data_IF_509568044582
#
_entry.id   IF_509568044582
#
_cell.length_a   1.000
_cell.length_b   1.000
_cell.length_c   1.000
_cell.angle_alpha   90.00
_cell.angle_beta   90.00
_cell.angle_gamma   90.00
#
_symmetry.space_group_name_H-M   'P 1'
#
loop_
_entity.id
_entity.type
_entity.pdbx_description
1 polymer ?
#
# COMPACT_ATOMS: atom_id res chain seq x y z
N UNK A 1 31.66 -8.91 -31.66
CA UNK A 1 32.22 -9.39 -30.34
C UNK A 1 32.79 -7.29 -29.90
N UNK A 2 32.01 -6.92 -28.81
CA UNK A 2 32.53 -5.55 -28.26
C UNK A 2 32.25 -5.34 -26.82
N UNK A 3 33.23 -4.96 -26.15
CA UNK A 3 34.13 -5.70 -24.91
C UNK A 3 33.44 -5.08 -24.01
N UNK A 4 33.51 -5.48 -22.69
CA UNK A 4 33.29 -5.30 -21.15
C UNK A 4 33.99 -3.85 -20.53
N UNK A 5 32.60 -2.76 -20.14
CA UNK A 5 33.16 -2.01 -19.37
C UNK A 5 33.10 -1.56 -18.11
N UNK A 6 33.05 -2.86 -17.06
CA UNK A 6 32.41 -2.68 -15.60
C UNK A 6 33.70 -1.26 -15.09
N UNK A 7 32.59 -0.62 -14.61
CA UNK A 7 33.36 0.62 -13.63
C UNK A 7 32.84 0.14 -11.98
N UNK A 8 33.78 -0.01 -11.42
CA UNK A 8 33.98 -0.58 -10.14
C UNK A 8 34.11 0.49 -9.70
N UNK A 9 33.65 1.13 -8.19
CA UNK A 9 34.45 2.34 -7.59
C UNK A 9 33.76 1.58 -6.24
N UNK A 10 35.04 1.37 -5.24
CA UNK A 10 34.34 1.43 -3.67
C UNK A 10 35.08 2.53 -3.17
N UNK A 11 34.38 3.18 -2.63
CA UNK A 11 34.37 3.87 -1.48
C UNK A 11 34.21 3.73 -0.12
N UNK A 12 35.62 2.90 0.12
CA UNK A 12 35.45 2.75 2.22
C UNK A 12 35.84 4.22 2.43
N UNK A 13 34.52 4.32 3.11
CA UNK A 13 35.07 5.61 4.13
C UNK A 13 34.43 5.23 5.52
N UNK A 14 35.42 5.53 6.69
CA UNK A 14 35.29 5.20 8.33
C UNK A 14 34.69 5.70 9.13
N UNK A 15 34.31 4.54 10.18
CA UNK A 15 33.33 5.08 11.30
C UNK A 15 33.71 6.46 11.72
N UNK A 16 32.83 7.36 12.47
CA UNK A 16 33.03 8.06 13.28
C UNK A 16 31.93 8.04 14.57
N UNK A 17 32.07 7.50 16.03
CA UNK A 17 30.86 7.26 17.04
C UNK A 17 30.89 8.84 17.71
N UNK A 18 29.87 9.20 17.57
CA UNK A 18 29.37 10.08 18.53
C UNK A 18 28.19 9.97 19.52
N UNK A 19 28.40 9.04 20.89
CA UNK A 19 27.39 9.00 21.90
C UNK A 19 27.60 10.48 22.47
N UNK A 20 26.15 10.18 22.44
CA UNK A 20 25.65 11.78 23.29
C UNK A 20 25.07 10.78 24.58
N UNK A 21 25.63 11.04 25.55
CA UNK A 21 24.89 10.86 26.85
C UNK A 21 24.20 11.59 27.26
N UNK A 22 22.77 11.52 27.73
CA UNK A 22 21.96 12.78 28.18
C UNK A 22 21.84 12.24 29.71
N UNK A 23 22.87 12.89 29.98
CA UNK A 23 22.55 12.92 31.48
C UNK A 23 21.44 13.05 32.22
N UNK A 24 20.47 12.69 32.68
CA UNK A 24 19.28 12.99 33.41
C UNK A 24 19.44 12.93 35.25
N UNK A 25 18.97 13.94 36.03
CA UNK A 25 19.22 14.12 37.09
C UNK A 25 18.04 15.21 37.40
N UNK A 26 17.04 15.52 38.19
CA UNK A 26 16.52 14.74 39.67
C UNK A 26 15.19 14.91 40.01
N UNK A 27 14.47 14.36 40.34
CA UNK A 27 13.39 14.56 41.15
C UNK A 27 13.28 13.40 41.86
N UNK A 28 13.16 13.33 43.33
CA UNK A 28 12.98 11.96 43.76
C UNK A 28 11.86 12.33 44.74
N UNK A 29 10.95 10.66 44.62
CA UNK A 29 10.54 10.57 46.17
C UNK A 29 10.00 8.93 45.75
N UNK A 30 10.01 8.17 47.04
CA UNK A 30 10.36 7.02 46.96
C UNK A 30 8.80 6.13 46.87
N UNK A 31 9.13 4.59 46.51
CA UNK A 31 8.72 3.31 47.44
C UNK A 31 8.79 2.00 46.86
N UNK A 32 9.74 1.44 47.42
CA UNK A 32 10.10 0.05 47.33
C UNK A 32 9.73 -0.99 45.77
N UNK A 33 10.55 -1.10 45.36
CA UNK A 33 11.23 -2.87 45.66
C UNK A 33 12.02 -3.91 44.94
N UNK A 34 12.69 -4.34 45.56
CA UNK A 34 13.88 -5.19 44.90
C UNK A 34 13.64 -6.46 43.71
N UNK A 35 14.60 -6.52 43.16
CA UNK A 35 15.16 -8.25 42.61
C UNK A 35 14.42 -8.30 41.70
N UNK A 36 15.32 -8.11 40.19
CA UNK A 36 16.18 -9.19 39.29
C UNK A 36 15.13 -10.36 39.04
N UNK A 37 15.12 -10.21 37.32
CA UNK A 37 15.62 -11.20 36.93
C UNK A 37 14.79 -12.37 36.31
N UNK A 38 15.26 -12.94 34.84
CA UNK A 38 14.92 -13.62 34.15
C UNK A 38 13.99 -14.35 33.28
N UNK A 39 14.35 -14.38 32.25
CA UNK A 39 13.35 -14.84 31.31
C UNK A 39 13.28 -16.00 31.12
N UNK A 40 12.11 -17.12 30.38
CA UNK A 40 11.87 -17.53 29.84
C UNK A 40 10.61 -18.47 30.12
N UNK A 41 10.09 -18.90 28.54
CA UNK A 41 9.33 -20.10 28.39
C UNK A 41 7.81 -20.33 29.20
N UNK A 42 6.73 -20.44 27.64
CA UNK A 42 6.09 -21.64 27.81
C UNK A 42 4.65 -22.00 28.66
N UNK A 43 3.82 -21.55 28.17
CA UNK A 43 2.59 -22.66 27.38
C UNK A 43 1.85 -22.80 29.14
N UNK A 44 0.22 -22.41 29.60
CA UNK A 44 -0.47 -23.08 28.65
C UNK A 44 -2.30 -22.08 28.66
N UNK A 45 -3.45 -22.77 27.75
CA UNK A 45 -3.88 -22.09 27.41
C UNK A 45 -5.11 -21.30 29.00
N UNK A 46 -6.03 -20.27 28.77
CA UNK A 46 -7.44 -20.40 28.84
C UNK A 46 -7.55 -19.05 27.96
N UNK A 47 -7.76 -18.46 26.34
CA UNK A 47 -8.74 -17.42 26.36
C UNK A 47 -9.89 -18.24 25.86
N UNK A 48 -11.17 -17.79 26.78
CA UNK A 48 -12.41 -17.96 26.51
C UNK A 48 -13.27 -17.90 24.76
N UNK A 49 -13.12 -18.53 24.18
CA UNK A 49 -13.91 -18.50 23.46
C UNK A 49 -15.60 -17.74 22.89
N UNK A 50 -16.07 -16.56 23.51
CA UNK A 50 -17.19 -16.00 23.17
C UNK A 50 -17.58 -15.68 21.43
N UNK A 51 -17.52 -17.12 20.77
CA UNK A 51 -18.18 -16.04 19.43
C UNK A 51 -18.97 -14.99 20.06
N UNK A 52 -19.07 -13.96 19.45
CA UNK A 52 -19.71 -12.47 18.95
C UNK A 52 -19.75 -12.33 17.42
N UNK A 53 -20.46 -12.86 16.78
CA UNK A 53 -20.37 -12.12 15.19
C UNK A 53 -20.27 -10.77 14.88
N UNK A 54 -19.40 -10.84 14.71
CA UNK A 54 -18.77 -9.34 14.23
C UNK A 54 -19.28 -9.44 12.50
N UNK A 55 -20.53 -9.18 12.56
CA UNK A 55 -20.73 -8.54 11.12
C UNK A 55 -21.02 -7.05 11.35
N UNK A 56 -19.64 -6.54 11.20
CA UNK A 56 -18.91 -5.31 11.44
C UNK A 56 -20.07 -5.13 9.63
N UNK A 57 -21.11 -4.34 9.43
CA UNK A 57 -21.75 -4.24 8.55
C UNK A 57 -20.41 -3.14 8.35
N UNK A 58 -19.64 -2.48 7.22
CA UNK A 58 -18.56 -1.74 6.99
C UNK A 58 -19.34 -0.32 6.59
N UNK A 59 -19.17 0.07 7.69
CA UNK A 59 -19.68 1.71 7.63
C UNK A 59 -18.69 2.49 6.91
N UNK A 60 -19.26 2.50 5.53
CA UNK A 60 -18.55 3.36 4.64
C UNK A 60 -17.89 4.81 5.05
N UNK A 61 -16.30 4.76 4.86
CA UNK A 61 -15.88 5.49 5.41
C UNK A 61 -15.99 7.07 4.90
N UNK A 62 -16.91 7.69 5.36
CA UNK A 62 -18.04 9.06 4.79
C UNK A 62 -16.61 10.48 4.60
N UNK A 63 -15.86 10.15 4.28
CA UNK A 63 -14.52 11.03 3.79
C UNK A 63 -14.73 11.41 2.10
N UNK A 64 -14.96 12.89 1.97
CA UNK A 64 -15.06 13.23 0.36
C UNK A 64 -13.89 14.41 0.37
N UNK A 65 -13.68 14.60 -0.15
CA UNK A 65 -12.83 15.85 -0.94
C UNK A 65 -13.11 16.12 -2.11
N UNK A 66 -13.14 17.55 -2.31
CA UNK A 66 -13.63 17.78 -4.24
C UNK A 66 -12.21 18.24 -4.56
N UNK A 67 -11.56 17.51 -5.67
CA UNK A 67 -10.03 18.07 -6.13
C UNK A 67 -9.98 18.46 -6.87
N UNK A 68 -9.50 19.87 -7.33
CA UNK A 68 -9.98 20.52 -8.70
C UNK A 68 -9.22 19.61 -9.94
N UNK A 69 -9.95 19.15 -10.54
CA UNK A 69 -9.17 18.65 -11.97
C UNK A 69 -9.52 19.45 -13.32
N UNK A 70 -9.49 18.65 -14.73
CA UNK A 70 -9.60 19.44 -16.01
C UNK A 70 -10.94 20.17 -16.55
N UNK A 71 -11.42 19.31 -16.06
CA UNK A 71 -12.85 19.85 -16.18
C UNK A 71 -13.92 20.53 -15.00
N UNK A 72 -13.17 20.92 -14.40
CA UNK A 72 -13.91 21.34 -12.83
C UNK A 72 -13.53 20.55 -11.54
N UNK A 73 -14.15 20.83 -9.94
CA UNK A 73 -14.36 19.76 -9.39
C UNK A 73 -14.31 18.58 -8.98
N UNK A 74 -13.52 17.76 -8.93
CA UNK A 74 -14.08 15.84 -9.15
C UNK A 74 -14.06 15.89 -7.62
N UNK A 75 -14.79 14.26 -7.49
CA UNK A 75 -14.99 14.29 -5.51
C UNK A 75 -14.22 13.06 -6.05
N UNK A 76 -13.36 12.66 -4.60
CA UNK A 76 -12.87 11.76 -4.24
C UNK A 76 -13.89 11.00 -3.09
N UNK A 77 -14.38 10.13 -2.80
CA UNK A 77 -15.32 9.16 -2.09
C UNK A 77 -15.11 8.02 -1.34
N UNK A 78 -15.50 8.32 0.18
CA UNK A 78 -15.27 6.56 0.54
C UNK A 78 -14.20 6.01 0.76
N UNK A 79 -13.83 4.33 0.42
CA UNK A 79 -12.73 3.72 0.81
C UNK A 79 -12.18 4.12 -0.43
N UNK A 80 -11.77 4.51 -1.80
CA UNK A 80 -10.77 5.24 -2.43
C UNK A 80 -10.51 6.57 -1.76
N UNK A 81 -11.54 7.33 -1.13
CA UNK A 81 -10.68 8.76 -0.63
C UNK A 81 -9.53 8.30 0.44
N UNK A 82 -10.11 7.61 1.04
CA UNK A 82 -9.24 6.73 2.38
C UNK A 82 -8.07 6.26 1.84
N UNK A 83 -7.78 5.87 0.57
CA UNK A 83 -6.70 5.05 -0.06
C UNK A 83 -5.74 6.52 -0.17
N UNK A 84 -6.67 7.40 -1.20
CA UNK A 84 -5.66 8.51 -1.57
C UNK A 84 -5.24 9.02 -0.27
N UNK A 85 -5.92 9.53 0.41
CA UNK A 85 -5.12 10.46 1.93
C UNK A 85 -4.17 9.28 1.83
N UNK A 86 -3.99 7.92 2.33
CA UNK A 86 -2.97 7.41 3.18
C UNK A 86 -1.95 7.19 1.99
N UNK A 87 -2.29 7.61 1.14
CA UNK A 87 -0.90 6.95 -0.09
C UNK A 87 -0.32 8.47 0.04
N UNK A 88 -0.71 9.85 0.24
CA UNK A 88 -0.12 11.35 0.38
C UNK A 88 -1.03 12.16 -0.26
N UNK A 89 -2.27 12.07 -0.70
CA UNK A 89 -2.88 12.36 -1.99
C UNK A 89 -2.62 13.16 -2.54
N UNK A 90 -2.32 14.39 -2.96
CA UNK A 90 -2.40 15.06 -4.02
C UNK A 90 -0.21 15.66 -4.36
N UNK A 91 0.20 15.44 -2.90
CA UNK A 91 1.29 15.05 -3.11
C UNK A 91 2.21 13.91 -3.63
N UNK A 92 1.38 12.92 -3.75
CA UNK A 92 2.04 11.89 -3.93
C UNK A 92 2.26 11.53 -5.54
N UNK A 93 2.57 10.52 -5.82
CA UNK A 93 2.68 10.18 -7.27
C UNK A 93 1.16 10.04 -7.82
N UNK A 94 0.61 9.77 -7.64
CA UNK A 94 -1.42 9.47 -7.89
C UNK A 94 -1.21 10.83 -8.37
N UNK A 95 -1.13 11.75 -7.56
CA UNK A 95 -1.41 13.26 -8.70
C UNK A 95 -2.80 13.63 -8.76
N UNK A 96 -3.75 14.29 -8.93
CA UNK A 96 -5.05 14.72 -9.04
C UNK A 96 -6.16 13.58 -9.84
N UNK A 97 -7.03 13.35 -9.27
CA UNK A 97 -8.37 12.79 -9.68
C UNK A 97 -8.32 13.29 -11.34
N UNK A 98 -8.73 12.80 -12.36
CA UNK A 98 -8.81 12.66 -13.72
C UNK A 98 -10.38 12.70 -14.09
N UNK A 99 -11.10 11.80 -13.65
CA UNK A 99 -12.35 11.27 -13.42
C UNK A 99 -12.93 11.20 -12.48
N UNK A 100 -14.03 11.45 -12.48
CA UNK A 100 -15.36 10.44 -11.22
C UNK A 100 -15.35 9.22 -11.44
N UNK A 101 -15.70 8.53 -10.00
CA UNK A 101 -15.57 7.43 -9.71
C UNK A 101 -16.69 6.59 -10.61
N UNK A 102 -16.06 5.41 -11.28
CA UNK A 102 -16.65 4.40 -12.00
C UNK A 102 -17.19 3.37 -11.27
N UNK A 103 -18.73 2.91 -11.03
CA UNK A 103 -19.17 1.92 -10.23
C UNK A 103 -18.64 0.33 -11.20
N UNK A 104 -18.45 -0.23 -11.24
CA UNK A 104 -17.95 -1.65 -11.37
C UNK A 104 -18.43 -2.49 -11.07
N UNK A 105 -18.29 -3.74 -11.37
CA UNK A 105 -18.80 -5.18 -10.91
C UNK A 105 -18.91 -5.47 -9.39
N UNK A 106 -19.71 -6.05 -8.64
CA UNK A 106 -19.92 -6.50 -7.28
C UNK A 106 -19.92 -5.12 -6.36
N UNK A 107 -21.04 -3.89 -6.99
CA UNK A 107 -21.05 -2.63 -6.05
C UNK A 107 -19.40 -1.74 -5.79
N UNK A 108 -18.66 -2.73 -6.56
CA UNK A 108 -17.36 -1.70 -6.22
C UNK A 108 -16.89 -0.33 -7.34
N UNK A 109 -15.81 0.03 -7.31
CA UNK A 109 -15.65 1.58 -8.06
C UNK A 109 -13.99 1.41 -7.80
N UNK A 110 -14.06 2.07 -8.94
CA UNK A 110 -12.68 2.28 -9.26
C UNK A 110 -12.59 4.69 -10.06
N UNK A 111 -11.21 4.79 -9.72
CA UNK A 111 -11.20 6.46 -10.12
C UNK A 111 -10.15 6.23 -10.38
N UNK A 112 -9.85 6.87 -11.46
CA UNK A 112 -8.75 7.25 -12.39
C UNK A 112 -7.98 8.61 -11.97
N UNK A 113 -6.48 8.70 -12.11
CA UNK A 113 -5.57 9.63 -11.35
C UNK A 113 -4.85 10.13 -12.31
N UNK A 114 -3.93 10.57 -12.26
CA UNK A 114 -3.09 11.22 -13.36
C UNK A 114 -1.40 9.79 -13.15
N UNK A 115 -1.76 9.67 -12.14
CA UNK A 115 -0.10 8.35 -12.03
C UNK A 115 -0.69 6.96 -12.11
N UNK A 116 -2.25 6.99 -11.60
CA UNK A 116 -2.48 5.62 -11.50
C UNK A 116 -4.01 5.27 -11.92
N UNK A 117 -4.43 4.78 -11.06
CA UNK A 117 -5.91 4.73 -10.19
C UNK A 117 -6.39 3.87 -9.12
N UNK A 118 -7.16 4.24 -8.67
CA UNK A 118 -7.80 3.53 -7.35
C UNK A 118 -8.77 2.63 -7.63
N UNK A 119 -8.73 1.13 -6.89
CA UNK A 119 -9.76 0.58 -6.94
C UNK A 119 -10.41 0.17 -6.23
N UNK A 120 -11.59 -0.10 -5.54
CA UNK A 120 -12.31 -0.99 -4.31
C UNK A 120 -13.00 -1.72 -4.32
N UNK A 121 -13.09 -3.02 -3.67
CA UNK A 121 -14.54 -3.62 -3.83
C UNK A 121 -14.50 -4.24 -2.29
N UNK A 122 -15.78 -4.75 -1.99
CA UNK A 122 -15.76 -5.04 -0.73
C UNK A 122 -15.16 -6.08 -0.32
N UNK A 123 -14.86 -7.33 -1.67
CA UNK A 123 -13.92 -8.57 -1.24
C UNK A 123 -12.64 -8.13 -1.30
N UNK A 124 -12.27 -6.72 -2.03
CA UNK A 124 -10.41 -6.94 -1.87
C UNK A 124 -9.99 -5.30 -1.42
N UNK A 125 -11.14 -4.50 -0.57
CA UNK A 125 -10.82 -3.67 -0.21
C UNK A 125 -9.68 -2.61 -1.12
N UNK A 126 -9.17 -1.07 -0.83
CA UNK A 126 -8.79 -0.03 -2.23
C UNK A 126 -7.62 -0.18 -2.24
N UNK A 127 -6.93 -0.40 -3.66
CA UNK A 127 -6.10 -0.80 -4.00
C UNK A 127 -4.94 0.20 -4.87
N UNK A 128 -4.17 0.78 -5.07
CA UNK A 128 -3.78 1.24 -6.31
C UNK A 128 -2.80 0.57 -7.45
N UNK A 129 -3.26 1.01 -8.59
CA UNK A 129 -2.88 0.09 -9.86
C UNK A 129 -1.96 1.11 -10.68
N UNK A 130 -0.49 0.65 -10.83
CA UNK A 130 0.53 2.05 -11.11
C UNK A 130 0.68 1.78 -12.93
N UNK A 131 1.28 3.13 -13.50
CA UNK A 131 2.13 3.26 -14.79
C UNK A 131 1.79 2.11 -15.21
N UNK A 132 2.48 1.21 -15.99
CA UNK A 132 2.65 -0.15 -17.58
C UNK A 132 1.56 -1.11 -16.87
N UNK A 133 1.77 -1.78 -15.61
CA UNK A 133 0.54 -2.38 -14.98
C UNK A 133 -0.53 -1.90 -15.01
N UNK A 134 -1.22 -1.00 -14.68
CA UNK A 134 -2.34 -0.34 -15.08
C UNK A 134 -2.47 -0.08 -16.73
N UNK A 135 -1.90 -0.04 -17.12
CA UNK A 135 -2.12 0.23 -18.40
C UNK A 135 -1.90 -1.38 -19.38
N UNK A 136 -1.53 -2.66 -19.20
CA UNK A 136 -1.73 -3.40 -19.19
C UNK A 136 -3.14 -4.39 -18.86
N UNK A 137 -3.83 -3.47 -17.52
CA UNK A 137 -4.95 -4.28 -16.56
C UNK A 137 -5.42 -3.61 -17.62
N UNK A 138 -5.95 -2.66 -17.76
CA UNK A 138 -6.73 -1.90 -18.37
C UNK A 138 -7.03 -2.28 -19.81
N UNK A 139 -5.74 -2.64 -20.91
CA UNK A 139 -6.07 -2.99 -21.95
C UNK A 139 -6.89 -5.12 -21.76
N UNK A 140 -7.03 -5.57 -21.09
CA UNK A 140 -7.21 -6.90 -20.06
C UNK A 140 -8.71 -6.27 -20.29
N UNK A 141 -9.03 -5.08 -20.05
CA UNK A 141 -10.84 -5.07 -19.73
C UNK A 141 -10.71 -4.38 -18.34
N UNK A 142 -9.55 -3.86 -17.76
CA UNK A 142 -10.03 -3.44 -16.08
C UNK A 142 -10.66 -4.77 -15.46
N UNK A 143 -11.49 -3.72 -14.36
CA UNK A 143 -12.12 -4.79 -13.90
C UNK A 143 -13.59 -5.68 -14.11
N UNK A 144 -13.93 -5.06 -15.50
CA UNK A 144 -14.54 -5.85 -16.30
C UNK A 144 -13.84 -7.37 -17.05
N UNK A 145 -12.59 -6.89 -16.64
CA UNK A 145 -11.44 -8.45 -17.85
C UNK A 145 -11.54 -9.73 -16.64
N UNK A 146 -10.79 -10.56 -17.29
CA UNK A 146 -10.44 -11.81 -16.18
C UNK A 146 -9.84 -11.64 -15.27
N UNK A 147 -8.81 -10.58 -15.03
CA UNK A 147 -7.90 -10.29 -14.08
C UNK A 147 -9.22 -9.95 -12.91
N UNK A 148 -10.15 -8.86 -13.06
CA UNK A 148 -10.63 -8.11 -12.02
C UNK A 148 -10.27 -7.24 -11.22
N UNK A 149 -10.68 -7.31 -10.12
CA UNK A 149 -10.76 -6.11 -8.80
C UNK A 149 -8.64 -6.94 -8.33
N UNK A 150 -8.03 -5.69 -8.55
CA UNK A 150 -6.85 -5.66 -7.96
C UNK A 150 -7.38 -5.89 -5.85
N UNK A 151 -6.09 -7.35 -5.67
CA UNK A 151 -6.20 -7.34 -4.38
C UNK A 151 -4.87 -7.06 -3.36
N UNK A 152 -3.86 -6.18 -4.25
CA UNK A 152 -2.70 -5.23 -3.64
C UNK A 152 -2.55 -4.48 -4.25
N UNK A 153 -1.69 -3.45 -3.65
CA UNK A 153 -0.90 -2.54 -4.04
C UNK A 153 0.28 -3.05 -5.09
N UNK A 154 0.99 -1.97 -5.96
CA UNK A 154 1.80 -2.57 -6.44
C UNK A 154 3.33 -2.69 -5.36
N UNK A 155 3.91 -3.71 -5.40
CA UNK A 155 5.12 -4.37 -4.72
C UNK A 155 6.43 -4.34 -5.63
N UNK A 156 7.31 -3.75 -4.88
CA UNK A 156 8.94 -3.47 -5.53
C UNK A 156 9.55 -4.72 -4.90
N UNK A 157 10.30 -5.41 -6.33
CA UNK A 157 11.02 -6.77 -5.40
C UNK A 157 12.46 -6.11 -5.87
N UNK A 158 13.48 -6.74 -5.13
CA UNK A 158 14.83 -6.39 -5.13
C UNK A 158 15.55 -6.56 -6.38
N UNK A 159 14.72 -7.16 -7.50
CA UNK A 159 15.85 -7.11 -8.46
C UNK A 159 15.04 -5.83 -9.20
N UNK A 160 14.54 -5.57 -8.98
CA UNK A 160 13.83 -3.93 -9.58
C UNK A 160 12.83 -4.77 -10.63
N UNK A 161 11.86 -5.95 -10.49
CA UNK A 161 10.46 -5.73 -11.23
C UNK A 161 10.00 -5.32 -10.38
N UNK A 162 8.11 -5.62 -10.41
CA UNK A 162 6.98 -5.07 -9.79
C UNK A 162 5.67 -6.00 -10.30
N UNK A 163 4.87 -6.02 -9.09
CA UNK A 163 3.89 -7.24 -9.24
C UNK A 163 2.60 -6.22 -8.49
N UNK A 164 1.80 -6.51 -9.32
CA UNK A 164 0.29 -6.53 -8.33
C UNK A 164 -0.17 -7.50 -8.65
N UNK A 165 -1.16 -7.89 -7.28
CA UNK A 165 -2.11 -8.81 -7.57
C UNK A 165 -3.69 -8.73 -8.12
N UNK A 166 -4.48 -9.32 -8.65
CA UNK A 166 -5.46 -9.52 -8.88
C UNK A 166 -6.49 -10.71 -8.42
N UNK A 167 -7.63 -10.47 -8.37
CA UNK A 167 -8.56 -11.19 -8.16
C UNK A 167 -8.81 -13.02 -8.77
N UNK A 168 -8.57 -12.52 -10.67
CA UNK A 168 -8.09 -13.48 -11.25
C UNK A 168 -6.87 -13.68 -11.54
N UNK A 169 -5.65 -13.35 -11.15
CA UNK A 169 -4.76 -13.43 -11.40
C UNK A 169 -3.38 -12.34 -11.01
N UNK A 170 -2.14 -12.33 -12.04
CA UNK A 170 -1.24 -11.12 -11.60
C UNK A 170 -0.52 -10.58 -12.52
N UNK A 171 0.11 -9.62 -12.43
CA UNK A 171 0.67 -8.74 -13.35
C UNK A 171 1.85 -8.22 -12.84
N UNK A 172 3.01 -9.00 -13.43
CA UNK A 172 4.33 -8.63 -13.10
C UNK A 172 4.87 -7.45 -14.51
N UNK A 173 5.75 -6.70 -14.16
CA UNK A 173 6.63 -6.03 -14.72
C UNK A 173 7.99 -6.33 -14.91
N UNK A 174 9.00 -5.55 -15.50
CA UNK A 174 10.36 -6.62 -15.69
C UNK A 174 10.97 -5.47 -16.98
N UNK A 175 11.85 -4.60 -16.80
CA UNK A 175 12.17 -3.80 -17.83
C UNK A 175 11.64 -3.17 -18.79
N UNK A 176 10.44 -2.97 -18.48
CA UNK A 176 9.73 -1.76 -18.90
C UNK A 176 8.69 -3.00 -20.27
N UNK A 177 8.72 -4.16 -19.38
CA UNK A 177 7.62 -4.90 -20.38
C UNK A 177 6.93 -5.81 -18.92
N UNK A 178 5.37 -5.74 -19.38
CA UNK A 178 4.48 -6.33 -18.56
C UNK A 178 3.89 -7.75 -18.83
N UNK A 179 4.15 -8.48 -17.92
CA UNK A 179 2.76 -10.10 -18.19
C UNK A 179 2.21 -10.46 -16.88
N UNK A 180 0.95 -10.40 -17.94
CA UNK A 180 0.03 -10.84 -17.60
C UNK A 180 -0.01 -12.87 -17.07
N UNK A 181 -0.57 -13.04 -15.84
CA UNK A 181 -0.47 -14.26 -15.60
C UNK A 181 -2.01 -14.69 -14.60
N UNK A 182 -3.01 -15.26 -15.52
CA UNK A 182 -4.17 -15.36 -15.19
C UNK A 182 -4.13 -17.03 -14.23
N UNK A 183 -4.95 -16.81 -13.18
CA UNK A 183 -5.31 -17.89 -12.24
C UNK A 183 -6.29 -19.14 -12.91
#
# INVERSE_FOLDING_TARGET
>A
MNHFARRTAAVTMTLAAATLVFTGCSKNNDNSSSAASASSAASAAQHSATSMLSSASAAVPTGETTVPGPNGDIAVTGHIFSKYISSGGPTSPLGKPTATPVTGPNNGSCQEFEGGAICWSEQTDAHIVWGDIRAAWESDGAVNGALGYPTSDEKDNPDGTKESDFVGGKIAWANGQTTVTPK
#
